data_IF_773894319874
#
_entry.id   IF_773894319874
#
_cell.length_a   1.000
_cell.length_b   1.000
_cell.length_c   1.000
_cell.angle_alpha   90.00
_cell.angle_beta   90.00
_cell.angle_gamma   90.00
#
_symmetry.space_group_name_H-M   'P 1'
#
loop_
_entity.id
_entity.type
_entity.pdbx_description
1 polymer ?
2 polymer ?
3 non-polymer ?
4 water ?
#
loop_
_entity_poly.entity_id
_entity_poly.type
_entity_poly.pdbx_seq_one_letter_code
_entity_poly.pdbx_strand_id
2 'polyribonucleotide' 'UUAGUAAUCC' ?
#
# COMPACT_ATOMS: atom_id res chain seq x y z
N UNK A 14 2.95 -13.70 -6.06
CA UNK A 14 2.73 -13.67 -7.55
C UNK A 14 3.58 -12.55 -8.19
N UNK A 15 3.24 -11.30 -7.86
CA UNK A 15 4.06 -10.12 -8.18
C UNK A 15 4.82 -9.65 -6.93
N UNK A 16 4.63 -10.37 -5.82
CA UNK A 16 5.41 -10.19 -4.60
C UNK A 16 6.83 -10.70 -4.82
N UNK A 17 7.74 -10.24 -3.96
CA UNK A 17 9.07 -10.84 -3.87
C UNK A 17 8.93 -12.25 -3.30
N UNK A 18 8.17 -12.35 -2.20
CA UNK A 18 7.94 -13.62 -1.50
C UNK A 18 6.45 -13.94 -1.52
N UNK A 19 6.06 -15.09 -2.11
CA UNK A 19 4.63 -15.38 -2.21
C UNK A 19 4.00 -15.85 -0.89
N UNK A 20 4.42 -17.01 -0.37
CA UNK A 20 3.80 -17.63 0.81
C UNK A 20 4.38 -17.14 2.16
N UNK A 21 4.97 -15.94 2.19
CA UNK A 21 5.46 -15.34 3.44
C UNK A 21 4.34 -15.00 4.42
N UNK A 22 4.67 -14.97 5.71
CA UNK A 22 3.71 -14.72 6.79
C UNK A 22 4.16 -13.58 7.70
N UNK A 23 3.21 -12.73 8.08
CA UNK A 23 3.46 -11.61 8.98
C UNK A 23 3.48 -12.12 10.42
N UNK A 24 4.66 -12.57 10.86
CA UNK A 24 4.86 -13.13 12.20
C UNK A 24 6.18 -12.66 12.81
N UNK A 25 6.24 -12.62 14.14
CA UNK A 25 7.32 -11.95 14.90
C UNK A 25 8.75 -12.28 14.46
N UNK A 26 9.00 -13.51 14.03
CA UNK A 26 10.33 -13.92 13.54
C UNK A 26 10.66 -13.40 12.12
N UNK A 27 9.66 -13.28 11.24
CA UNK A 27 9.84 -12.68 9.90
C UNK A 27 10.38 -11.26 10.10
N UNK A 28 11.53 -10.92 9.48
CA UNK A 28 12.05 -9.55 9.61
C UNK A 28 11.13 -8.49 9.00
N UNK A 29 10.22 -8.91 8.12
CA UNK A 29 9.16 -8.05 7.59
C UNK A 29 7.92 -7.95 8.51
N UNK A 30 8.03 -8.33 9.78
CA UNK A 30 6.89 -8.24 10.72
C UNK A 30 6.45 -6.79 10.92
N UNK A 31 5.13 -6.56 10.87
CA UNK A 31 4.57 -5.24 11.06
C UNK A 31 3.33 -5.30 11.95
N UNK A 32 3.00 -4.20 12.63
CA UNK A 32 1.73 -4.12 13.32
C UNK A 32 0.63 -3.81 12.31
N UNK A 33 -0.63 -3.94 12.71
CA UNK A 33 -1.77 -3.52 11.88
C UNK A 33 -2.57 -2.44 12.60
N UNK A 34 -2.14 -1.17 12.48
CA UNK A 34 -2.90 -0.10 13.12
C UNK A 34 -4.36 -0.11 12.69
N UNK A 35 -5.24 -0.32 13.66
CA UNK A 35 -6.67 -0.15 13.50
C UNK A 35 -7.08 1.02 14.38
N UNK A 36 -7.99 1.83 13.88
CA UNK A 36 -8.52 2.95 14.64
C UNK A 36 -9.86 3.31 14.04
N UNK A 37 -10.65 4.07 14.79
CA UNK A 37 -12.00 4.41 14.37
C UNK A 37 -12.14 5.92 14.29
N UNK A 38 -13.19 6.36 13.60
CA UNK A 38 -13.29 7.74 13.14
C UNK A 38 -14.76 8.16 13.06
N UNK A 39 -15.17 8.97 14.04
CA UNK A 39 -16.55 9.42 14.16
C UNK A 39 -17.01 10.39 13.06
N UNK A 40 -16.08 11.03 12.35
CA UNK A 40 -16.45 11.95 11.27
C UNK A 40 -16.80 11.27 9.95
N UNK A 41 -16.62 9.95 9.84
CA UNK A 41 -17.03 9.24 8.64
C UNK A 41 -18.55 9.14 8.57
N UNK A 42 -19.10 8.99 7.35
CA UNK A 42 -20.54 8.70 7.23
C UNK A 42 -20.86 7.28 7.68
N UNK A 43 -22.16 6.95 7.81
CA UNK A 43 -22.50 5.60 8.25
C UNK A 43 -22.22 4.56 7.18
N UNK A 44 -21.74 3.39 7.62
CA UNK A 44 -21.34 2.30 6.73
C UNK A 44 -20.32 2.74 5.65
N UNK A 45 -19.32 3.51 6.09
CA UNK A 45 -18.15 3.89 5.29
C UNK A 45 -16.91 3.54 6.11
N UNK A 46 -15.79 3.31 5.42
CA UNK A 46 -14.51 3.00 6.07
C UNK A 46 -13.38 3.81 5.45
N UNK A 47 -12.29 3.96 6.19
CA UNK A 47 -11.10 4.67 5.72
C UNK A 47 -9.98 3.66 5.51
N UNK A 48 -9.23 3.82 4.42
CA UNK A 48 -8.15 2.89 4.06
C UNK A 48 -6.90 3.67 3.66
N UNK A 49 -5.82 3.53 4.44
CA UNK A 49 -4.53 4.16 4.12
C UNK A 49 -3.73 3.29 3.15
N UNK A 50 -3.39 3.84 1.99
CA UNK A 50 -2.66 3.11 0.96
C UNK A 50 -1.20 2.88 1.35
N UNK A 51 -0.74 1.65 1.12
CA UNK A 51 0.67 1.29 1.20
C UNK A 51 1.31 1.22 -0.19
N UNK A 52 0.51 1.40 -1.24
CA UNK A 52 0.99 1.30 -2.62
C UNK A 52 1.50 2.65 -3.12
N UNK A 53 2.59 2.61 -3.88
CA UNK A 53 3.27 3.81 -4.35
C UNK A 53 3.36 3.84 -5.86
N UNK A 54 3.01 4.98 -6.43
CA UNK A 54 3.22 5.23 -7.84
C UNK A 54 4.61 5.81 -8.03
N UNK A 55 5.43 5.11 -8.81
CA UNK A 55 6.74 5.59 -9.20
C UNK A 55 6.75 5.81 -10.70
N UNK A 56 7.25 6.99 -11.10
CA UNK A 56 7.30 7.40 -12.50
C UNK A 56 8.64 8.01 -12.87
N UNK A 57 8.93 8.02 -14.16
CA UNK A 57 10.25 8.39 -14.67
C UNK A 57 11.23 7.24 -14.54
N UNK A 58 10.73 6.01 -14.74
CA UNK A 58 11.52 4.80 -14.57
C UNK A 58 12.31 4.56 -15.85
N UNK A 59 13.65 4.47 -15.76
CA UNK A 59 14.45 4.15 -16.95
C UNK A 59 14.24 2.75 -17.50
N UNK A 60 14.71 2.57 -18.72
CA UNK A 60 14.57 1.31 -19.44
C UNK A 60 15.47 0.23 -18.84
N UNK A 61 16.68 0.63 -18.45
CA UNK A 61 17.65 -0.28 -17.84
C UNK A 61 17.22 -0.89 -16.48
N UNK A 62 16.37 -0.18 -15.72
CA UNK A 62 15.96 -0.64 -14.38
C UNK A 62 14.97 -1.80 -14.40
N UNK A 63 15.36 -2.91 -13.76
CA UNK A 63 14.47 -4.05 -13.53
C UNK A 63 13.69 -3.87 -12.21
N UNK A 64 12.82 -4.83 -11.90
CA UNK A 64 12.08 -4.85 -10.64
C UNK A 64 13.03 -4.84 -9.44
N UNK A 65 14.04 -5.71 -9.47
CA UNK A 65 15.02 -5.80 -8.37
C UNK A 65 15.65 -4.46 -8.07
N UNK A 66 16.02 -3.73 -9.12
CA UNK A 66 16.70 -2.43 -8.97
C UNK A 66 15.86 -1.46 -8.15
N UNK A 67 14.62 -1.21 -8.59
CA UNK A 67 13.68 -0.31 -7.88
C UNK A 67 13.57 -0.59 -6.39
N UNK A 68 13.33 -1.85 -6.07
CA UNK A 68 13.25 -2.32 -4.68
C UNK A 68 14.52 -2.02 -3.91
N UNK A 69 15.65 -2.25 -4.57
CA UNK A 69 16.95 -2.03 -3.98
C UNK A 69 17.26 -0.55 -3.75
N UNK A 70 16.72 0.34 -4.60
CA UNK A 70 16.92 1.78 -4.43
C UNK A 70 16.13 2.30 -3.23
N UNK A 71 14.90 1.80 -3.08
CA UNK A 71 14.06 2.18 -1.94
C UNK A 71 14.48 1.52 -0.62
N UNK A 72 15.22 0.41 -0.70
CA UNK A 72 15.70 -0.36 0.47
C UNK A 72 16.08 0.44 1.73
N UNK A 73 16.89 1.52 1.59
CA UNK A 73 17.24 2.29 2.79
C UNK A 73 16.03 2.95 3.45
N UNK A 74 15.10 3.44 2.63
CA UNK A 74 13.93 4.20 3.09
C UNK A 74 12.72 3.33 3.47
N UNK A 75 12.57 2.17 2.82
CA UNK A 75 11.45 1.26 3.09
C UNK A 75 11.75 -0.13 2.57
N UNK A 76 11.17 -1.13 3.23
CA UNK A 76 11.27 -2.52 2.79
C UNK A 76 10.10 -2.80 1.85
N UNK A 77 10.39 -3.30 0.65
CA UNK A 77 9.37 -3.48 -0.38
C UNK A 77 8.75 -4.86 -0.33
N UNK A 78 7.44 -4.91 -0.51
CA UNK A 78 6.67 -6.16 -0.52
C UNK A 78 6.46 -6.68 -1.94
N UNK A 79 6.06 -5.79 -2.85
CA UNK A 79 5.71 -6.21 -4.21
C UNK A 79 5.92 -5.09 -5.22
N UNK A 80 6.32 -5.49 -6.43
CA UNK A 80 6.66 -4.56 -7.51
C UNK A 80 6.12 -5.04 -8.87
N UNK A 81 5.00 -4.44 -9.28
CA UNK A 81 4.53 -4.51 -10.66
C UNK A 81 5.21 -3.36 -11.39
N UNK A 82 5.99 -3.69 -12.41
CA UNK A 82 6.74 -2.72 -13.19
C UNK A 82 6.27 -2.75 -14.64
N UNK A 83 5.72 -1.63 -15.11
CA UNK A 83 5.43 -1.45 -16.52
C UNK A 83 6.57 -0.67 -17.16
N UNK A 84 7.56 -1.40 -17.69
CA UNK A 84 8.79 -0.77 -18.19
C UNK A 84 8.51 0.05 -19.45
N UNK A 85 7.70 -0.51 -20.35
CA UNK A 85 7.28 0.17 -21.58
C UNK A 85 6.53 1.49 -21.34
N UNK A 86 5.75 1.57 -20.25
CA UNK A 86 5.04 2.80 -19.88
C UNK A 86 5.78 3.64 -18.83
N UNK A 87 7.09 3.43 -18.68
CA UNK A 87 8.00 4.27 -17.87
C UNK A 87 7.50 4.60 -16.44
N UNK A 88 6.83 3.63 -15.82
CA UNK A 88 6.30 3.75 -14.45
C UNK A 88 6.25 2.39 -13.74
N UNK A 89 5.92 2.39 -12.45
CA UNK A 89 5.79 1.14 -11.69
C UNK A 89 4.91 1.28 -10.46
N UNK A 90 4.55 0.14 -9.88
CA UNK A 90 3.67 0.07 -8.72
C UNK A 90 4.30 -0.76 -7.62
N UNK A 91 4.62 -0.08 -6.52
CA UNK A 91 5.45 -0.63 -5.46
C UNK A 91 4.71 -0.60 -4.13
N UNK A 92 4.29 -1.78 -3.69
CA UNK A 92 3.69 -1.93 -2.37
C UNK A 92 4.82 -2.13 -1.37
N UNK A 93 4.80 -1.34 -0.30
CA UNK A 93 5.72 -1.52 0.85
C UNK A 93 4.94 -2.07 2.05
N UNK A 94 5.65 -2.62 3.03
CA UNK A 94 5.01 -3.38 4.12
C UNK A 94 4.15 -2.56 5.09
N UNK A 95 4.40 -1.26 5.22
CA UNK A 95 3.62 -0.42 6.13
C UNK A 95 3.48 1.00 5.64
N UNK A 96 2.39 1.62 6.08
CA UNK A 96 2.06 3.01 5.78
C UNK A 96 3.17 3.96 6.23
N UNK A 97 3.71 3.74 7.43
CA UNK A 97 4.83 4.55 7.93
C UNK A 97 5.96 4.58 6.91
N UNK A 98 6.31 3.41 6.39
CA UNK A 98 7.38 3.29 5.40
C UNK A 98 7.08 4.01 4.09
N UNK A 99 5.88 3.80 3.56
CA UNK A 99 5.43 4.52 2.36
C UNK A 99 5.51 6.03 2.56
N UNK A 100 5.00 6.51 3.69
CA UNK A 100 5.03 7.93 4.03
C UNK A 100 6.45 8.49 4.09
N UNK A 101 7.37 7.71 4.67
CA UNK A 101 8.79 8.09 4.70
C UNK A 101 9.34 8.27 3.28
N UNK A 102 9.06 7.30 2.41
CA UNK A 102 9.57 7.32 1.04
C UNK A 102 9.15 8.60 0.32
N UNK A 103 7.93 9.06 0.56
CA UNK A 103 7.42 10.21 -0.19
C UNK A 103 8.16 11.52 0.07
N UNK A 104 8.53 11.77 1.32
CA UNK A 104 9.25 13.00 1.67
C UNK A 104 10.74 12.88 1.33
N UNK A 105 11.34 11.78 1.78
CA UNK A 105 12.79 11.67 1.96
C UNK A 105 13.58 10.93 0.87
N UNK A 106 12.91 10.07 0.11
CA UNK A 106 13.56 9.39 -1.01
C UNK A 106 13.88 10.39 -2.10
N UNK A 107 15.12 10.34 -2.59
CA UNK A 107 15.55 11.09 -3.77
C UNK A 107 15.20 12.58 -3.71
N UNK A 108 15.48 13.20 -2.56
CA UNK A 108 15.29 14.64 -2.38
C UNK A 108 16.14 15.43 -3.38
N UNK A 109 17.43 15.09 -3.44
CA UNK A 109 18.38 15.71 -4.38
C UNK A 109 17.99 15.65 -5.87
N UNK A 110 17.22 14.64 -6.27
CA UNK A 110 16.86 14.44 -7.67
C UNK A 110 18.01 13.86 -8.48
N UNK A 111 18.81 13.01 -7.83
CA UNK A 111 19.92 12.32 -8.49
C UNK A 111 19.39 11.30 -9.50
N UNK A 112 18.35 10.58 -9.09
CA UNK A 112 17.61 9.68 -9.97
C UNK A 112 16.54 10.44 -10.71
N UNK A 113 16.06 9.88 -11.84
CA UNK A 113 14.90 10.46 -12.53
C UNK A 113 13.53 10.11 -11.91
N UNK A 114 13.50 9.36 -10.81
CA UNK A 114 12.27 8.80 -10.27
C UNK A 114 11.44 9.79 -9.46
N UNK A 115 10.28 10.15 -10.00
CA UNK A 115 9.23 10.83 -9.24
C UNK A 115 8.44 9.78 -8.47
N UNK A 116 8.11 10.07 -7.21
CA UNK A 116 7.40 9.13 -6.34
C UNK A 116 6.15 9.77 -5.73
N UNK A 117 4.97 9.31 -6.18
CA UNK A 117 3.66 9.83 -5.74
C UNK A 117 2.84 8.70 -5.10
N UNK A 118 1.60 9.00 -4.71
CA UNK A 118 0.68 7.99 -4.16
C UNK A 118 0.07 7.11 -5.25
N UNK A 119 -0.41 5.94 -4.84
CA UNK A 119 -1.05 4.98 -5.75
C UNK A 119 -2.08 4.11 -5.05
N UNK A 120 -3.04 3.60 -5.82
CA UNK A 120 -4.21 2.91 -5.26
C UNK A 120 -4.08 1.39 -5.37
N UNK A 121 -4.06 0.72 -4.22
CA UNK A 121 -4.00 -0.73 -4.16
C UNK A 121 -5.33 -1.41 -3.90
N UNK A 122 -6.27 -0.70 -3.27
CA UNK A 122 -7.48 -1.30 -2.70
C UNK A 122 -8.71 -0.40 -2.88
N UNK A 123 -9.85 -1.03 -3.14
CA UNK A 123 -11.11 -0.31 -3.27
C UNK A 123 -11.21 0.49 -4.55
N UNK A 124 -12.33 1.22 -4.73
CA UNK A 124 -12.54 1.98 -5.96
C UNK A 124 -11.51 3.08 -6.12
N UNK A 125 -11.28 3.47 -7.37
CA UNK A 125 -10.29 4.49 -7.68
C UNK A 125 -10.84 5.88 -7.40
N UNK A 126 -12.11 6.10 -7.72
CA UNK A 126 -12.78 7.38 -7.45
C UNK A 126 -12.97 7.69 -5.95
N UNK A 127 -12.91 6.66 -5.11
CA UNK A 127 -12.91 6.85 -3.66
C UNK A 127 -11.56 7.29 -3.09
N UNK A 128 -10.48 7.11 -3.84
CA UNK A 128 -9.14 7.48 -3.38
C UNK A 128 -8.86 8.98 -3.43
N UNK A 129 -8.32 9.51 -2.33
CA UNK A 129 -7.67 10.82 -2.30
C UNK A 129 -6.21 10.56 -2.66
N UNK A 130 -5.84 10.84 -3.90
CA UNK A 130 -4.45 10.67 -4.36
C UNK A 130 -3.49 11.67 -3.70
N UNK A 131 -4.01 12.83 -3.30
CA UNK A 131 -3.19 13.88 -2.69
C UNK A 131 -2.68 13.44 -1.32
N UNK A 132 -3.62 13.10 -0.44
CA UNK A 132 -3.31 12.70 0.93
C UNK A 132 -2.97 11.21 1.02
N UNK A 133 -3.54 10.40 0.12
CA UNK A 133 -3.15 9.01 -0.05
C UNK A 133 -4.01 7.98 0.68
N UNK A 134 -5.30 8.24 0.82
CA UNK A 134 -6.24 7.27 1.41
C UNK A 134 -7.53 7.17 0.58
N UNK A 135 -8.35 6.18 0.92
CA UNK A 135 -9.69 6.02 0.35
C UNK A 135 -10.71 6.05 1.48
N UNK A 136 -11.75 6.87 1.33
CA UNK A 136 -12.97 6.76 2.15
C UNK A 136 -13.98 5.98 1.31
N UNK A 137 -14.23 4.73 1.70
CA UNK A 137 -14.98 3.78 0.88
C UNK A 137 -16.32 3.43 1.55
N UNK A 138 -17.44 3.50 0.79
CA UNK A 138 -18.70 2.99 1.33
C UNK A 138 -18.68 1.46 1.30
N UNK A 139 -19.04 0.83 2.42
CA UNK A 139 -18.93 -0.63 2.56
C UNK A 139 -19.64 -1.41 1.44
N UNK A 140 -20.72 -0.86 0.89
CA UNK A 140 -21.44 -1.52 -0.21
C UNK A 140 -20.64 -1.64 -1.51
N UNK A 141 -19.64 -0.79 -1.67
CA UNK A 141 -18.76 -0.82 -2.84
C UNK A 141 -17.56 -1.76 -2.72
N UNK A 142 -17.44 -2.47 -1.60
CA UNK A 142 -16.48 -3.56 -1.50
C UNK A 142 -17.15 -4.84 -1.96
N UNK A 143 -16.38 -5.72 -2.60
CA UNK A 143 -16.86 -7.04 -2.97
C UNK A 143 -16.69 -7.98 -1.79
N UNK A 144 -17.29 -9.16 -1.90
CA UNK A 144 -17.16 -10.21 -0.89
C UNK A 144 -15.69 -10.48 -0.61
N UNK A 145 -14.92 -10.64 -1.69
CA UNK A 145 -13.47 -10.84 -1.60
C UNK A 145 -12.77 -9.73 -0.81
N UNK A 146 -13.10 -8.48 -1.10
CA UNK A 146 -12.49 -7.33 -0.42
C UNK A 146 -12.78 -7.36 1.08
N UNK A 147 -14.05 -7.55 1.41
CA UNK A 147 -14.51 -7.68 2.79
C UNK A 147 -13.77 -8.80 3.54
N UNK A 148 -13.47 -9.90 2.84
CA UNK A 148 -12.66 -11.01 3.39
C UNK A 148 -11.24 -10.56 3.69
N UNK A 149 -10.57 -10.03 2.67
CA UNK A 149 -9.16 -9.63 2.79
C UNK A 149 -8.99 -8.54 3.83
N UNK A 150 -9.96 -7.64 3.90
CA UNK A 150 -9.97 -6.58 4.91
C UNK A 150 -9.73 -7.10 6.33
N UNK A 151 -10.36 -8.22 6.67
CA UNK A 151 -10.24 -8.79 8.02
C UNK A 151 -9.12 -9.82 8.17
N UNK A 152 -8.87 -10.60 7.12
CA UNK A 152 -7.88 -11.68 7.15
C UNK A 152 -6.79 -11.42 6.12
N UNK A 153 -6.01 -10.37 6.36
CA UNK A 153 -4.83 -10.05 5.54
C UNK A 153 -3.59 -10.29 6.38
N UNK A 154 -2.50 -10.63 5.71
CA UNK A 154 -1.21 -10.81 6.38
C UNK A 154 -0.58 -9.47 6.75
N UNK A 155 -0.47 -8.57 5.78
CA UNK A 155 -0.02 -7.20 6.02
C UNK A 155 -1.16 -6.24 5.77
N UNK A 156 -1.34 -5.32 6.72
CA UNK A 156 -2.50 -4.43 6.74
C UNK A 156 -3.77 -5.18 7.07
N UNK A 157 -4.89 -4.51 6.83
CA UNK A 157 -6.19 -5.05 7.21
C UNK A 157 -6.47 -4.80 8.67
N UNK A 158 -7.60 -5.32 9.13
CA UNK A 158 -8.08 -5.07 10.49
C UNK A 158 -7.52 -6.04 11.53
N UNK A 159 -6.80 -7.08 11.09
CA UNK A 159 -6.22 -8.05 12.01
C UNK A 159 -7.29 -8.84 12.80
N UNK A 160 -8.41 -9.14 12.15
CA UNK A 160 -9.51 -9.88 12.78
C UNK A 160 -10.72 -9.05 13.18
N UNK A 161 -10.51 -7.76 13.48
CA UNK A 161 -11.62 -6.89 13.90
C UNK A 161 -12.63 -6.77 12.76
N UNK A 162 -13.93 -6.82 13.08
CA UNK A 162 -14.91 -6.83 12.01
C UNK A 162 -15.06 -5.44 11.41
N UNK A 163 -15.58 -5.38 10.19
CA UNK A 163 -15.79 -4.11 9.50
C UNK A 163 -17.06 -3.43 10.00
N UNK A 164 -16.93 -2.15 10.35
CA UNK A 164 -18.03 -1.33 10.84
C UNK A 164 -17.85 0.13 10.43
N UNK A 165 -18.86 0.93 10.70
CA UNK A 165 -18.80 2.37 10.48
C UNK A 165 -17.67 3.00 11.28
N UNK A 166 -16.85 3.79 10.58
CA UNK A 166 -15.79 4.58 11.20
C UNK A 166 -14.41 3.96 11.13
N UNK A 167 -14.33 2.65 10.94
CA UNK A 167 -13.05 1.95 11.04
C UNK A 167 -12.02 2.48 10.04
N UNK A 168 -10.77 2.54 10.50
CA UNK A 168 -9.64 3.04 9.74
C UNK A 168 -8.53 2.02 9.87
N UNK A 169 -7.96 1.60 8.74
CA UNK A 169 -6.88 0.60 8.75
C UNK A 169 -5.99 0.69 7.53
N UNK A 170 -4.80 0.10 7.64
CA UNK A 170 -3.81 0.10 6.55
C UNK A 170 -4.23 -0.88 5.45
N UNK A 171 -4.09 -0.45 4.20
CA UNK A 171 -4.44 -1.23 3.01
C UNK A 171 -4.00 -2.69 3.14
N UNK A 172 -4.91 -3.66 2.91
CA UNK A 172 -4.57 -5.07 3.04
C UNK A 172 -3.95 -5.69 1.78
N UNK A 173 -3.48 -6.92 1.90
CA UNK A 173 -3.01 -7.70 0.74
C UNK A 173 -4.22 -8.29 0.02
N UNK A 174 -4.01 -8.81 -1.19
CA UNK A 174 -5.11 -9.31 -2.05
C UNK A 174 -4.71 -10.57 -2.86
N UNK A 175 -5.45 -10.87 -3.93
CA UNK A 175 -5.09 -11.90 -4.92
C UNK A 175 -5.35 -11.35 -6.34
X LIG C 1 1.81 15.49 -12.02
X LIG C 1 2.85 16.47 -11.45
X LIG C 1 0.48 16.25 -12.22
X LIG C 1 1.70 14.23 -11.14
X LIG C 1 2.34 15.06 -13.35
X LIG C 1 2.56 16.85 -10.10
X LIG C 1 -0.69 15.52 -11.78
X LIG C 1 2.85 13.39 -11.34
#
# INVERSE_FOLDING_TARGET
GSIGAPNTTFGTNNHHLYPDELNVSNNPHYRPKPVSYDSTLPPDHIKVYSRTLFIGGVPLNMKEWDLANVLKPFAEVQSVILNNSRKHAFVKVYSRHEAENVLQNFNKDGALPLRTRWGVGFGPRDCCDYQHGYSIIPMHRLTDADKKWSVSAQWGGTSGQPLVTGIVFEEPDIIVGEGV
TRS C C1 C2 C3 N O1 O2 O3
#
